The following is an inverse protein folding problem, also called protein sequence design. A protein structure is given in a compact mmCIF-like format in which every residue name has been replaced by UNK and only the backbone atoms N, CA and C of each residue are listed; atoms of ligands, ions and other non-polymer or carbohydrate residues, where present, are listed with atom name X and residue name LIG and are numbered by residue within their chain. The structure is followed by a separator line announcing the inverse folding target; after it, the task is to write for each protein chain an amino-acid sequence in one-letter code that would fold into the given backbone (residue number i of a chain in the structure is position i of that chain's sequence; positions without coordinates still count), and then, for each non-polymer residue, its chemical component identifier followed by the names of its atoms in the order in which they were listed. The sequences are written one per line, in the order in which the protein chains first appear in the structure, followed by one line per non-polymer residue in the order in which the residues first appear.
data_IF_479099451985
#
_entry.id   IF_479099451985
#
_cell.length_a   1.000
_cell.length_b   1.000
_cell.length_c   1.000
_cell.angle_alpha   90.00
_cell.angle_beta   90.00
_cell.angle_gamma   90.00
#
_symmetry.space_group_name_H-M   'P 1'
#
loop_
_entity.id
_entity.type
_entity.pdbx_description
1 polymer ?
#
# COMPACT_ATOMS: atom_id res chain seq x y z
N UNK A 1 -13.35 -5.08 1.76
CA UNK A 1 -14.10 -4.35 2.80
C UNK A 1 -13.18 -3.93 3.97
N UNK A 2 -11.82 -4.73 3.50
CA UNK A 2 -10.71 -4.51 5.17
C UNK A 2 -9.97 -3.24 4.51
N UNK A 3 -9.65 -3.09 3.11
CA UNK A 3 -8.98 -1.46 2.63
C UNK A 3 -9.28 -0.10 3.78
N UNK A 4 -10.59 -0.46 3.56
CA UNK A 4 -11.43 0.89 3.49
C UNK A 4 -11.44 1.17 5.05
N UNK A 5 -11.51 0.19 5.66
CA UNK A 5 -11.48 0.34 7.17
C UNK A 5 -10.03 0.77 7.83
N UNK A 6 -8.95 -0.10 7.08
CA UNK A 6 -7.85 0.39 7.18
C UNK A 6 -7.49 1.47 7.11
N UNK A 7 -8.12 2.24 6.24
CA UNK A 7 -7.83 3.86 5.67
C UNK A 7 -8.49 4.47 6.71
N UNK A 8 -9.82 3.85 6.90
CA UNK A 8 -10.34 5.02 8.01
C UNK A 8 -10.05 4.87 9.49
N UNK A 9 -9.23 3.47 9.71
CA UNK A 9 -8.40 3.61 10.70
C UNK A 9 -7.41 4.62 11.22
N UNK A 10 -6.53 4.29 9.95
CA UNK A 10 -5.27 5.38 9.38
C UNK A 10 -5.77 6.68 9.51
N UNK A 11 -6.75 7.51 9.23
CA UNK A 11 -7.52 8.33 8.96
C UNK A 11 -7.41 9.28 10.53
N UNK A 12 -7.91 7.83 11.20
CA UNK A 12 -7.89 8.72 12.42
C UNK A 12 -6.68 8.60 13.92
N UNK A 13 -5.87 8.37 13.31
CA UNK A 13 -4.63 7.53 14.07
C UNK A 13 -3.36 8.74 13.78
N UNK A 14 -3.50 8.61 12.16
CA UNK A 14 -2.03 9.50 11.40
C UNK A 14 -2.22 10.69 11.05
N UNK A 15 -1.12 11.40 11.78
CA UNK A 15 -0.83 13.17 11.47
C UNK A 15 -0.02 13.34 9.75
N UNK A 16 -1.60 13.28 8.84
CA UNK A 16 -1.44 13.67 7.55
C UNK A 16 -0.77 14.91 7.24
N UNK A 17 -0.82 15.38 8.16
CA UNK A 17 -0.22 17.32 8.39
C UNK A 17 1.06 17.38 7.95
N UNK A 18 1.70 16.28 9.00
CA UNK A 18 2.81 16.34 8.65
C UNK A 18 3.32 15.71 7.52
N UNK A 19 2.93 14.45 7.10
CA UNK A 19 2.98 13.60 5.96
C UNK A 19 2.89 14.59 4.90
N UNK A 20 1.95 15.13 5.11
CA UNK A 20 1.93 16.25 3.35
C UNK A 20 2.96 17.42 3.31
N UNK A 21 3.01 17.86 4.85
CA UNK A 21 4.91 18.91 4.75
C UNK A 21 6.25 18.21 4.43
N UNK A 22 5.94 16.24 4.68
CA UNK A 22 7.27 16.11 3.97
C UNK A 22 7.83 15.78 2.87
N UNK A 23 6.39 15.40 2.28
CA UNK A 23 6.10 14.61 0.72
C UNK A 23 6.68 15.89 -0.27
N UNK A 24 5.80 17.13 0.24
CA UNK A 24 6.32 18.56 -0.31
C UNK A 24 7.23 19.06 -0.51
N UNK A 25 8.56 18.48 0.12
CA UNK A 25 9.94 18.88 0.43
C UNK A 25 10.57 18.27 -0.97
N UNK A 26 11.03 18.19 -1.63
CA UNK A 26 11.60 18.11 -2.72
C UNK A 26 13.03 17.39 -2.73
N UNK A 27 13.57 17.36 -1.37
CA UNK A 27 14.60 16.92 -1.56
C UNK A 27 14.57 15.18 -0.40
N UNK A 28 13.22 15.26 0.51
CA UNK A 28 12.67 13.41 0.73
C UNK A 28 12.65 12.88 -0.22
N UNK A 29 12.04 12.56 -1.44
CA UNK A 29 11.42 11.83 -2.41
C UNK A 29 12.61 11.06 -2.68
N UNK A 30 13.55 10.81 -2.91
CA UNK A 30 14.95 9.17 -2.21
C UNK A 30 14.21 8.62 -1.31
N UNK A 31 14.09 9.13 0.08
CA UNK A 31 13.84 8.75 1.38
C UNK A 31 11.84 8.04 1.66
N UNK A 32 11.29 8.92 0.71
CA UNK A 32 9.58 8.72 0.66
C UNK A 32 8.97 7.52 0.78
N UNK A 33 9.95 6.28 0.41
CA UNK A 33 9.48 5.18 0.77
C UNK A 33 9.80 4.49 2.10
N UNK A 34 11.17 4.61 2.30
CA UNK A 34 11.48 4.17 3.85
C UNK A 34 11.04 4.81 5.02
N UNK A 35 10.81 6.39 4.59
CA UNK A 35 10.08 7.08 5.68
C UNK A 35 8.62 6.69 6.16
N UNK A 36 7.72 6.62 4.87
CA UNK A 36 6.68 6.26 4.94
C UNK A 36 6.32 4.75 5.01
N UNK A 37 7.13 3.70 5.33
CA UNK A 37 7.52 2.36 5.78
C UNK A 37 7.14 2.53 7.63
N UNK A 38 8.32 4.06 8.39
CA UNK A 38 8.13 3.82 8.97
C UNK A 38 7.22 4.57 9.60
N UNK A 39 7.15 5.76 8.95
CA UNK A 39 6.02 6.74 9.91
C UNK A 39 4.71 5.88 9.81
N UNK A 40 3.79 5.23 8.69
CA UNK A 40 3.02 4.20 8.54
C UNK A 40 3.10 3.26 9.79
N UNK A 41 4.22 2.16 9.72
CA UNK A 41 3.95 1.25 11.34
C UNK A 41 3.80 1.38 11.99
N UNK A 42 3.99 2.75 12.40
CA UNK A 42 3.91 3.39 14.03
C UNK A 42 2.29 3.24 14.19
N UNK A 43 1.86 3.70 13.35
CA UNK A 43 -0.05 4.20 13.41
C UNK A 43 -0.52 2.96 12.99
N UNK A 44 -0.04 1.80 12.71
CA UNK A 44 -0.49 0.38 12.00
C UNK A 44 0.08 0.02 13.54
N UNK A 45 0.70 0.11 14.43
CA UNK A 45 1.28 -0.61 15.09
C UNK A 45 0.32 -0.50 16.47
N UNK A 46 -0.79 0.94 17.01
CA UNK A 46 -1.52 1.53 17.90
C UNK A 46 -2.39 0.73 18.53
N UNK A 47 -2.92 -0.56 17.62
CA UNK A 47 -3.65 -2.01 18.27
C UNK A 47 -3.51 -2.25 19.22
N UNK A 48 -3.78 -2.90 20.38
CA UNK A 48 -4.31 -3.53 21.45
C UNK A 48 -3.48 -4.69 21.63
N UNK A 49 -4.27 -5.27 20.43
CA UNK A 49 -3.79 -6.71 20.11
C UNK A 49 -2.54 -7.35 19.36
N UNK A 50 -1.66 -6.83 19.20
CA UNK A 50 -0.27 -6.92 18.44
C UNK A 50 0.57 -7.35 19.33
N UNK A 51 1.06 -9.16 18.95
CA UNK A 51 1.85 -9.83 19.80
C UNK A 51 3.43 -9.29 19.31
N UNK A 52 3.64 -8.61 17.77
CA UNK A 52 5.26 -8.60 17.34
C UNK A 52 5.02 -7.72 16.20
N UNK A 53 6.12 -7.12 15.74
CA UNK A 53 6.67 -6.26 14.64
C UNK A 53 7.66 -6.31 13.73
N UNK A 54 7.43 -6.53 12.73
CA UNK A 54 8.88 -7.13 12.18
C UNK A 54 9.12 -6.81 10.90
N UNK A 55 10.31 -6.03 10.34
CA UNK A 55 10.40 -5.35 9.17
C UNK A 55 10.88 -6.08 8.16
N UNK A 56 10.74 -5.58 6.79
CA UNK A 56 11.49 -6.78 5.62
C UNK A 56 11.89 -8.28 5.76
N UNK A 57 10.43 -8.79 6.62
CA UNK A 57 9.84 -10.29 6.90
C UNK A 57 9.50 -11.16 5.80
N UNK A 58 10.44 -12.23 5.19
CA UNK A 58 10.20 -12.95 4.55
C UNK A 58 8.67 -13.73 4.36
N UNK A 59 7.88 -13.94 3.43
CA UNK A 59 6.48 -14.68 3.49
C UNK A 59 6.47 -15.86 3.89
N UNK A 60 5.78 -16.34 4.59
CA UNK A 60 5.96 -17.56 5.28
C UNK A 60 4.47 -18.39 5.77
N UNK A 61 4.25 -19.76 4.66
CA UNK A 61 3.25 -20.06 5.34
C UNK A 61 3.54 -22.15 5.02
N UNK A 62 2.75 -22.38 6.04
CA UNK A 62 3.31 -23.85 7.30
C UNK A 62 4.66 -24.02 7.31
N UNK A 63 4.82 -23.23 7.67
CA UNK A 63 6.67 -22.94 7.83
C UNK A 63 7.44 -23.04 6.25
N UNK A 64 7.30 -23.11 5.36
CA UNK A 64 7.59 -22.89 4.11
C UNK A 64 7.80 -21.37 3.86
N UNK A 65 9.10 -20.53 3.18
CA UNK A 65 9.35 -19.41 2.85
C UNK A 65 8.77 -19.64 1.37
N UNK A 66 8.11 -18.05 1.15
CA UNK A 66 7.25 -17.80 -0.40
C UNK A 66 8.00 -16.95 -1.27
N UNK A 67 7.99 -17.60 -2.37
CA UNK A 67 7.87 -16.37 -3.85
C UNK A 67 7.24 -16.96 -4.71
N UNK A 68 6.89 -15.35 -4.79
CA UNK A 68 6.18 -14.61 -6.21
C UNK A 68 7.50 -14.97 -7.30
N UNK A 69 6.53 -15.68 -8.51
CA UNK A 69 7.10 -16.11 -9.74
C UNK A 69 6.51 -15.59 -11.07
N UNK A 70 6.77 -14.56 -11.51
CA UNK A 70 6.01 -13.34 -12.56
C UNK A 70 5.31 -13.95 -13.95
N UNK A 71 6.90 -15.09 -13.76
CA UNK A 71 6.27 -15.37 -15.69
C UNK A 71 5.15 -16.62 -14.99
N UNK A 72 5.04 -17.18 -14.45
CA UNK A 72 3.50 -17.97 -14.18
C UNK A 72 2.83 -17.47 -13.29
N UNK A 73 2.63 -15.87 -12.78
CA UNK A 73 1.98 -15.30 -11.54
C UNK A 73 1.39 -16.12 -10.45
N UNK A 74 2.11 -17.47 -10.02
CA UNK A 74 2.34 -18.37 -9.07
C UNK A 74 3.59 -17.89 -8.30
N UNK A 75 2.21 -18.55 -6.61
CA UNK A 75 3.54 -18.88 -5.35
C UNK A 75 3.96 -20.04 -5.43
N UNK A 76 5.07 -20.14 -5.19
CA UNK A 76 6.09 -21.56 -4.87
C UNK A 76 7.14 -21.53 -3.83
N UNK A 77 6.99 -22.70 -2.66
CA UNK A 77 7.43 -22.65 -1.63
C UNK A 77 9.56 -22.13 -2.09
N UNK A 78 10.42 -21.75 -1.25
CA UNK A 78 11.39 -21.72 -1.63
C UNK A 78 12.83 -21.23 -0.87
N UNK A 79 13.75 -21.32 -1.03
CA UNK A 79 15.25 -21.06 0.36
C UNK A 79 14.59 -19.94 0.87
N UNK A 80 14.93 -19.63 2.01
CA UNK A 80 14.80 -18.16 2.62
C UNK A 80 15.64 -16.72 1.61
N UNK A 81 16.51 -17.32 1.26
CA UNK A 81 17.37 -15.90 0.88
C UNK A 81 16.71 -15.66 -1.02
N UNK A 82 15.40 -16.56 -1.72
CA UNK A 82 15.05 -16.13 -2.56
C UNK A 82 13.24 -15.65 -2.01
N UNK A 83 13.19 -15.58 -0.61
CA UNK A 83 11.68 -15.70 -0.73
C UNK A 83 11.01 -14.08 -0.77
N UNK A 84 10.06 -13.60 -1.40
CA UNK A 84 9.21 -12.86 -1.53
C UNK A 84 9.38 -11.96 0.03
N UNK A 85 9.26 -10.63 0.07
CA UNK A 85 9.07 -10.35 1.28
C UNK A 85 8.35 -8.90 1.34
N UNK A 86 7.59 -9.16 2.59
CA UNK A 86 6.71 -7.58 2.89
C UNK A 86 7.85 -6.52 3.77
N UNK A 87 7.42 -5.57 3.59
CA UNK A 87 8.28 -4.32 4.13
C UNK A 87 7.75 -4.70 5.76
N UNK A 88 6.74 -4.94 6.35
CA UNK A 88 6.07 -4.71 7.95
C UNK A 88 5.27 -6.00 7.43
N UNK A 89 5.78 -6.93 8.87
CA UNK A 89 5.05 -7.76 9.35
C UNK A 89 4.21 -7.18 10.55
N UNK A 90 2.64 -7.27 11.34
CA UNK A 90 2.93 -7.25 12.22
C UNK A 90 1.66 -8.78 12.97
N UNK A 91 1.88 -9.18 14.19
CA UNK A 91 1.66 -10.49 14.36
C UNK A 91 0.37 -10.12 15.54
N UNK A 92 -0.75 -10.52 15.14
CA UNK A 92 -2.28 -10.68 16.26
C UNK A 92 -2.11 -11.89 16.68
N UNK A 93 -2.78 -12.37 17.89
CA UNK A 93 -3.08 -13.75 18.08
C UNK A 93 -3.95 -14.69 16.87
N UNK A 94 -4.56 -14.21 15.99
CA UNK A 94 -4.94 -14.74 15.11
C UNK A 94 -4.17 -15.16 13.97
N UNK A 95 -3.51 -13.95 13.19
CA UNK A 95 -3.17 -13.83 11.91
C UNK A 95 -2.44 -12.49 12.03
N UNK A 96 -1.01 -12.88 10.82
CA UNK A 96 -0.47 -11.92 10.33
C UNK A 96 -0.73 -11.20 9.52
N UNK A 97 -0.36 -9.73 9.80
CA UNK A 97 -0.85 -8.60 9.00
C UNK A 97 0.44 -8.19 8.10
N UNK A 98 0.26 -8.78 6.63
CA UNK A 98 1.29 -8.29 6.06
C UNK A 98 1.45 -7.21 5.01
N UNK A 99 2.29 -5.85 5.47
CA UNK A 99 2.35 -4.64 4.41
C UNK A 99 3.20 -4.49 3.58
N UNK A 100 3.18 -4.38 2.18
CA UNK A 100 4.15 -3.58 1.53
C UNK A 100 3.53 -2.17 0.85
N UNK A 101 4.68 -1.24 0.89
CA UNK A 101 4.59 0.36 0.41
C UNK A 101 4.96 0.59 -0.94
N UNK A 102 4.05 0.97 -1.75
CA UNK A 102 4.67 1.77 -2.84
C UNK A 102 4.62 3.43 -2.86
N UNK A 103 5.52 3.95 -3.37
CA UNK A 103 5.54 5.48 -3.41
C UNK A 103 5.42 6.16 -4.77
N UNK A 104 4.51 6.78 -5.30
CA UNK A 104 4.38 7.49 -6.53
C UNK A 104 3.96 8.67 -6.62
N UNK A 105 4.89 9.64 -7.50
CA UNK A 105 4.84 11.24 -7.69
C UNK A 105 3.84 10.95 -9.13
N UNK A 106 3.14 12.31 -9.11
CA UNK A 106 2.59 12.34 -10.40
C UNK A 106 3.07 12.00 -11.82
N UNK A 107 4.25 12.87 -11.43
CA UNK A 107 5.34 12.43 -12.89
C UNK A 107 5.85 11.50 -12.54
N UNK A 108 5.74 10.20 -12.32
CA UNK A 108 5.90 9.12 -12.31
C UNK A 108 5.16 7.99 -12.62
N UNK A 109 3.78 9.14 -12.26
CA UNK A 109 2.84 7.91 -12.85
C UNK A 109 2.24 8.03 -14.14
N UNK A 110 3.30 9.50 -14.67
CA UNK A 110 3.12 9.32 -16.43
C UNK A 110 4.24 8.73 -17.03
N UNK A 111 5.10 8.27 -16.25
CA UNK A 111 6.21 7.12 -16.86
C UNK A 111 5.77 6.04 -16.69
N UNK A 112 5.31 4.88 -18.41
CA UNK A 112 4.84 3.83 -18.42
C UNK A 112 5.72 2.76 -17.54
N UNK A 113 7.06 2.98 -17.68
CA UNK A 113 8.06 2.08 -16.73
C UNK A 113 7.48 2.05 -15.34
N UNK A 114 7.47 3.34 -14.16
CA UNK A 114 7.03 3.97 -13.10
C UNK A 114 5.27 2.89 -12.48
N UNK A 115 4.52 2.85 -13.31
CA UNK A 115 3.34 2.69 -13.62
C UNK A 115 3.32 0.82 -13.65
N UNK A 116 3.93 0.74 -14.90
CA UNK A 116 4.31 -0.99 -14.63
C UNK A 116 4.76 -1.78 -13.64
N UNK A 117 5.60 -1.15 -12.53
CA UNK A 117 5.52 -1.51 -11.68
C UNK A 117 4.79 -1.57 -10.32
N UNK A 118 3.97 -0.54 -10.23
CA UNK A 118 2.91 -0.13 -9.68
C UNK A 118 1.88 -1.61 -9.66
N UNK A 119 1.58 -1.67 -11.25
CA UNK A 119 0.65 -3.02 -11.67
C UNK A 119 1.38 -4.09 -11.28
N UNK A 120 2.82 -4.40 -11.26
CA UNK A 120 3.41 -5.34 -10.91
C UNK A 120 3.43 -6.27 -9.43
N UNK A 121 3.48 -5.09 -8.51
CA UNK A 121 3.14 -4.85 -7.36
C UNK A 121 1.95 -5.36 -6.95
N UNK A 122 0.93 -5.15 -7.20
CA UNK A 122 -0.45 -4.65 -7.22
C UNK A 122 -1.06 -6.58 -7.33
N UNK A 123 -0.34 -6.84 -8.43
CA UNK A 123 -0.99 -8.24 -9.15
C UNK A 123 -0.38 -9.14 -7.99
N UNK A 124 1.55 -9.04 -7.71
CA UNK A 124 2.27 -9.85 -7.09
C UNK A 124 1.70 -9.81 -5.47
N UNK A 125 1.21 -8.82 -5.11
CA UNK A 125 0.18 -9.07 -3.96
C UNK A 125 -1.19 -9.49 -3.42
N UNK A 126 -1.87 -9.60 -4.58
CA UNK A 126 -2.66 -10.31 -4.84
C UNK A 126 -2.83 -11.77 -5.05
N UNK A 127 -1.89 -11.88 -5.73
CA UNK A 127 -1.34 -13.76 -5.73
C UNK A 127 -1.00 -13.90 -4.14
N UNK A 128 0.21 -13.53 -3.87
CA UNK A 128 0.31 -13.56 -2.49
C UNK A 128 -0.80 -13.60 -1.29
N UNK A 129 -1.77 -13.05 -1.50
CA UNK A 129 -3.02 -12.92 -0.62
C UNK A 129 -3.36 -13.68 -0.93
N UNK A 130 -3.94 -14.40 -2.19
CA UNK A 130 -4.50 -15.93 -2.34
C UNK A 130 -4.20 -17.04 -2.02
N UNK A 131 -2.64 -17.06 -1.41
CA UNK A 131 -1.71 -18.44 -1.28
C UNK A 131 -1.77 -18.18 0.50
N UNK A 132 -2.12 -17.27 1.16
CA UNK A 132 -2.13 -17.06 2.48
C UNK A 132 -3.31 -16.69 3.05
N UNK A 133 -4.55 -17.77 2.81
CA UNK A 133 -5.79 -17.56 3.29
C UNK A 133 -6.16 -17.39 4.49
N UNK A 134 -5.36 -17.40 5.19
CA UNK A 134 -5.33 -17.18 7.12
C UNK A 134 -5.15 -15.86 7.40
N UNK A 135 -3.78 -14.99 6.79
CA UNK A 135 -2.91 -14.25 6.74
C UNK A 135 -3.70 -12.69 6.11
N UNK A 136 -3.68 -11.62 6.64
CA UNK A 136 -3.75 -10.41 5.71
C UNK A 136 -2.73 -9.60 4.60
N UNK A 137 -2.94 -9.95 3.53
CA UNK A 137 -1.72 -8.99 3.15
C UNK A 137 -2.12 -7.44 2.08
N UNK A 138 -1.49 -6.93 2.42
CA UNK A 138 -2.05 -5.34 2.15
C UNK A 138 -0.60 -4.79 1.29
N UNK A 139 -1.70 -3.91 0.31
CA UNK A 139 -0.73 -2.86 -0.28
C UNK A 139 -0.70 -1.73 -0.10
N UNK A 140 0.21 -1.02 0.41
CA UNK A 140 0.06 0.61 0.75
C UNK A 140 0.49 1.54 0.13
N UNK A 141 -0.14 2.41 -0.84
CA UNK A 141 0.67 3.22 -2.27
C UNK A 141 0.18 4.46 -1.43
N UNK A 142 1.69 5.53 -1.15
CA UNK A 142 1.63 6.83 -1.42
C UNK A 142 1.78 7.96 -2.60
N UNK A 143 0.38 7.94 -2.78
CA UNK A 143 0.80 9.03 -3.99
C UNK A 143 0.65 10.55 -3.83
N UNK A 144 1.85 10.95 -4.57
CA UNK A 144 1.70 12.43 -4.41
C UNK A 144 1.64 13.27 -5.33
N UNK A 145 1.42 14.93 -5.24
CA UNK A 145 1.13 15.61 -6.78
C UNK A 145 -0.57 16.11 -6.86
N UNK A 146 -0.64 16.42 -8.10
CA UNK A 146 -1.88 17.15 -8.42
C UNK A 146 -2.57 15.90 -9.61
N UNK A 147 -3.86 15.27 -9.27
CA UNK A 147 -3.91 14.93 -10.19
C UNK A 147 -5.23 14.86 -11.13
N UNK A 148 -5.30 14.70 -12.04
CA UNK A 148 -6.18 14.98 -13.35
C UNK A 148 -7.30 13.92 -13.51
N UNK A 149 -8.22 14.04 -14.21
CA UNK A 149 -9.01 13.26 -14.80
C UNK A 149 -8.02 12.03 -16.12
N UNK A 150 -7.20 12.87 -16.72
CA UNK A 150 -6.11 11.56 -17.41
C UNK A 150 -5.44 10.72 -16.58
N UNK A 151 -4.73 11.42 -15.42
CA UNK A 151 -4.26 10.51 -14.36
C UNK A 151 -5.03 9.26 -14.18
N UNK A 152 -6.22 9.17 -13.71
CA UNK A 152 -6.87 8.43 -12.69
C UNK A 152 -7.31 7.49 -13.54
N UNK A 153 -7.30 7.75 -14.88
CA UNK A 153 -7.67 6.42 -16.06
C UNK A 153 -6.71 5.65 -15.70
N UNK A 154 -4.91 5.53 -15.23
CA UNK A 154 -4.23 5.16 -15.17
C UNK A 154 -4.47 4.29 -14.13
N UNK A 155 -5.29 4.31 -13.26
CA UNK A 155 -5.60 3.43 -11.95
C UNK A 155 -6.74 2.56 -11.86
N UNK A 156 -7.47 2.56 -13.22
CA UNK A 156 -9.00 1.72 -13.90
C UNK A 156 -8.19 0.38 -14.00
N UNK A 157 -7.29 -0.14 -14.26
CA UNK A 157 -6.81 -1.63 -14.08
C UNK A 157 -6.81 -1.73 -12.21
N UNK A 158 -6.54 -1.28 -11.23
CA UNK A 158 -6.35 -1.67 -10.41
C UNK A 158 -7.27 -1.38 -9.54
N UNK A 159 -8.10 -0.40 -9.60
CA UNK A 159 -9.78 -0.50 -9.18
C UNK A 159 -11.22 -0.15 -10.33
N UNK A 160 -11.47 -1.86 -10.33
CA UNK A 160 -13.14 -2.36 -11.40
C UNK A 160 -13.51 -3.18 -10.84
N UNK A 161 -14.13 -4.16 -11.69
CA UNK A 161 -15.22 -5.23 -10.98
C UNK A 161 -15.19 -6.04 -10.03
N UNK A 162 -13.32 -6.96 -10.44
CA UNK A 162 -12.56 -7.63 -9.49
C UNK A 162 -11.69 -7.24 -8.76
N UNK A 163 -11.32 -6.10 -8.59
CA UNK A 163 -10.52 -5.41 -7.69
C UNK A 163 -11.15 -4.47 -7.27
N UNK A 164 -11.08 -3.73 -5.89
CA UNK A 164 -11.18 -2.75 -5.12
C UNK A 164 -10.66 -1.97 -4.51
N UNK A 165 -9.95 -0.89 -4.98
CA UNK A 165 -8.86 -0.25 -4.64
C UNK A 165 -9.81 0.98 -3.66
N UNK A 166 -9.18 1.18 -2.30
CA UNK A 166 -9.46 2.44 -1.60
C UNK A 166 -8.53 3.46 -1.82
N UNK A 167 -8.81 4.97 -1.64
CA UNK A 167 -7.93 6.00 -1.63
C UNK A 167 -8.20 6.91 -0.33
N UNK A 168 -7.52 6.82 0.41
CA UNK A 168 -7.86 8.34 1.91
C UNK A 168 -7.25 9.67 0.62
N UNK A 169 -7.85 10.27 0.50
CA UNK A 169 -7.29 11.88 0.57
C UNK A 169 -6.89 12.90 1.94
N UNK A 170 -6.04 12.83 1.86
CA UNK A 170 -5.47 13.50 3.07
C UNK A 170 -5.88 14.90 3.23
N UNK A 171 -6.31 15.59 2.40
CA UNK A 171 -6.62 17.14 2.51
C UNK A 171 -7.91 17.16 3.02
N UNK A 172 -8.59 15.89 2.45
CA UNK A 172 -9.92 16.20 3.48
C UNK A 172 -10.37 15.74 4.34
N UNK A 173 -11.71 15.70 5.21
CA UNK A 173 -11.99 15.25 6.41
C UNK A 173 -13.25 14.68 6.37
N UNK A 174 -13.98 13.69 7.19
CA UNK A 174 -15.02 12.97 7.21
C UNK A 174 -15.23 12.25 6.45
N UNK A 175 -16.41 12.13 5.86
CA UNK A 175 -17.10 10.98 5.15
C UNK A 175 -16.37 10.76 3.73
N UNK A 176 -16.26 11.63 3.31
CA UNK A 176 -15.60 11.85 1.43
C UNK A 176 -14.38 12.10 1.65
N UNK A 177 -13.55 11.65 2.61
CA UNK A 177 -12.15 11.80 2.89
C UNK A 177 -11.66 10.00 2.01
N UNK A 178 -12.47 9.48 2.52
CA UNK A 178 -12.17 7.96 1.67
C UNK A 178 -13.04 7.65 0.51
N UNK A 179 -12.59 7.49 -0.51
CA UNK A 179 -13.16 7.27 -2.03
C UNK A 179 -12.60 5.84 -3.02
N UNK A 180 -13.14 4.89 -3.31
CA UNK A 180 -12.58 4.66 -4.80
C UNK A 180 -11.41 4.86 -5.30
N UNK A 181 -10.63 4.23 -5.72
CA UNK A 181 -9.10 4.75 -6.41
C UNK A 181 -9.65 5.55 -7.73
N UNK A 182 -10.41 5.13 -8.47
CA UNK A 182 -10.98 5.42 -9.55
C UNK A 182 -11.62 6.49 -9.84
N UNK A 183 -12.59 6.98 -8.64
CA UNK A 183 -13.59 8.19 -8.38
C UNK A 183 -12.75 8.87 -6.92
N UNK A 184 -11.47 9.09 -6.85
CA UNK A 184 -10.62 10.16 -6.71
C UNK A 184 -11.02 11.52 -7.26
N UNK A 185 -10.87 12.60 -5.90
CA UNK A 185 -10.97 13.72 -6.40
C UNK A 185 -10.11 14.48 -7.47
N UNK A 186 -10.53 15.25 -9.05
CA UNK A 186 -9.99 15.36 -9.66
C UNK A 186 -9.10 16.51 -9.12
N UNK A 187 -8.07 17.03 -10.08
CA UNK A 187 -8.03 18.51 -9.95
C UNK A 187 -7.71 19.13 -8.53
N UNK A 188 -7.17 20.10 -8.26
CA UNK A 188 -6.65 20.77 -6.59
C UNK A 188 -5.29 21.08 -6.99
N UNK A 189 -5.26 21.48 -5.64
CA UNK A 189 -3.68 21.68 -5.19
C UNK A 189 -3.00 20.36 -4.92
N UNK A 190 -1.12 19.99 -5.03
CA UNK A 190 -0.47 19.21 -4.66
C UNK A 190 -0.89 18.37 -3.68
N UNK A 191 -0.82 17.21 -3.23
CA UNK A 191 -1.87 16.52 -1.58
C UNK A 191 -1.08 14.98 -2.12
N UNK A 192 -0.85 14.43 -0.61
CA UNK A 192 -0.95 13.26 -0.22
C UNK A 192 -2.02 12.52 -0.03
N UNK A 193 -2.32 11.18 -0.81
CA UNK A 193 -3.01 10.53 -1.01
C UNK A 193 -2.63 9.12 -0.50
N UNK A 194 -3.44 8.20 0.00
CA UNK A 194 -2.56 6.88 0.32
C UNK A 194 -3.93 5.81 0.06
N UNK A 195 -3.24 4.87 -0.57
CA UNK A 195 -4.48 3.69 -1.58
C UNK A 195 -4.11 2.75 -0.77
N UNK A 196 -5.02 1.77 -0.71
CA UNK A 196 -5.12 0.47 -0.22
C UNK A 196 -5.43 -0.58 -1.06
N UNK A 197 -4.94 -1.52 -1.48
CA UNK A 197 -5.45 -2.69 -2.27
C UNK A 197 -5.50 -3.80 -1.50
#
# INVERSE_FOLDING_TARGET
MIQQSLLSHLAGQHDFSKANQVIAMPQAKPFVHSWLTLDLSLSLAQSSDIEDIHFASPYRHNDEYLKFVSKSASVEPCDKRYASKADLRISTPGKNLWFEFHVLHQDELASKKDRNKLYDDTKRVATLRKSLPEDEVMLLVGLWGSFSGEDIKHFEPLDNNTQCAYVLDTSLTGSTQIARLSHMKKEGEPRFLLAAF
#
